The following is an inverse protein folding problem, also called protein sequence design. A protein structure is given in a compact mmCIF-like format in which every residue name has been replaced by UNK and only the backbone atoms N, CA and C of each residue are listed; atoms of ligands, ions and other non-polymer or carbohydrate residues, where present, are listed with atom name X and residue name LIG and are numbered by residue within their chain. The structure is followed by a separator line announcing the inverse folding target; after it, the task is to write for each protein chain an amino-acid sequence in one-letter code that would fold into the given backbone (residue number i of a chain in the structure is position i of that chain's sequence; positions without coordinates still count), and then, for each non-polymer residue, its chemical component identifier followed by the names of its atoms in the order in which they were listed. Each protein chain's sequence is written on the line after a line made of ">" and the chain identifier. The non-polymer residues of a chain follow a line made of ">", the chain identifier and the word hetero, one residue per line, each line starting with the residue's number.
data_IF_154769526502
#
_entry.id   IF_154769526502
#
_cell.length_a   1.000
_cell.length_b   1.000
_cell.length_c   1.000
_cell.angle_alpha   90.00
_cell.angle_beta   90.00
_cell.angle_gamma   90.00
#
_symmetry.space_group_name_H-M   'P 1'
#
loop_
_entity.id
_entity.type
_entity.pdbx_description
1 polymer ?
#
# COMPACT_ATOMS: atom_id res chain seq x y z
N UNK A 1 -14.77 15.57 -4.56
CA UNK A 1 -13.84 16.30 -3.54
C UNK A 1 -12.63 15.72 -4.40
N UNK A 2 -11.54 17.09 -4.40
CA UNK A 2 -10.56 16.57 -4.93
C UNK A 2 -9.85 16.05 -3.76
N UNK A 3 -9.46 14.55 -3.46
CA UNK A 3 -8.39 13.99 -3.29
C UNK A 3 -7.15 14.55 -3.52
N UNK A 4 -6.38 15.63 -3.01
CA UNK A 4 -4.90 15.77 -2.73
C UNK A 4 -4.26 14.74 -2.18
N UNK A 5 -3.93 13.77 -3.45
CA UNK A 5 -2.57 12.89 -3.10
C UNK A 5 -1.33 13.75 -2.28
N UNK A 6 -1.15 13.48 -1.05
CA UNK A 6 0.36 14.14 -0.66
C UNK A 6 0.81 13.30 -1.42
N UNK A 7 2.37 13.66 -1.25
CA UNK A 7 3.23 12.81 -2.25
C UNK A 7 3.95 11.63 -1.13
N UNK A 8 3.31 11.48 0.31
CA UNK A 8 3.74 10.63 0.95
C UNK A 8 2.43 9.34 1.14
N UNK A 9 0.82 9.37 0.45
CA UNK A 9 -0.10 8.55 0.62
C UNK A 9 0.37 7.34 0.07
N UNK A 10 -0.04 6.08 0.81
CA UNK A 10 -0.04 4.60 0.40
C UNK A 10 -0.96 4.55 -0.90
N UNK A 11 -0.21 4.05 -1.85
CA UNK A 11 -1.11 3.93 -3.30
C UNK A 11 -0.68 1.88 -3.34
N UNK A 12 -1.54 1.48 -4.35
CA UNK A 12 -1.53 0.52 -5.30
C UNK A 12 -0.66 0.26 -6.26
N UNK A 13 0.31 -0.52 -6.50
CA UNK A 13 0.94 -0.76 -7.33
C UNK A 13 1.26 -1.87 -7.61
N UNK A 14 1.94 -2.33 -8.79
CA UNK A 14 2.76 -3.47 -9.37
C UNK A 14 3.86 -3.54 -8.99
N UNK A 15 4.36 -4.96 -8.30
CA UNK A 15 5.81 -5.40 -8.25
C UNK A 15 6.39 -5.33 -9.30
N UNK A 16 7.55 -4.81 -9.41
CA UNK A 16 8.69 -3.81 -10.17
C UNK A 16 9.49 -5.66 -10.34
N UNK A 17 9.56 -5.84 -8.79
CA UNK A 17 10.90 -6.87 -8.51
C UNK A 17 9.89 -7.83 -7.68
N UNK A 18 10.19 -9.02 -7.76
CA UNK A 18 9.70 -10.22 -6.27
C UNK A 18 10.79 -9.31 -5.25
N UNK A 19 10.26 -9.79 -3.84
CA UNK A 19 10.19 -9.02 -2.67
C UNK A 19 9.49 -10.05 -1.42
N UNK A 20 9.88 -9.11 -0.20
CA UNK A 20 9.05 -9.62 0.78
C UNK A 20 8.25 -8.34 1.11
N UNK A 21 6.68 -8.47 1.56
CA UNK A 21 6.02 -7.96 1.91
C UNK A 21 6.69 -7.70 3.64
N UNK A 22 6.31 -6.37 4.21
CA UNK A 22 6.16 -5.45 6.00
C UNK A 22 5.86 -7.01 6.57
N UNK A 23 5.46 -7.69 6.46
CA UNK A 23 4.71 -9.23 7.18
C UNK A 23 5.69 -10.55 6.98
N UNK A 24 6.63 -10.43 5.92
CA UNK A 24 7.46 -11.30 5.66
C UNK A 24 6.74 -12.25 4.77
N UNK A 25 5.69 -11.64 4.39
CA UNK A 25 5.10 -12.55 3.03
C UNK A 25 5.77 -11.99 1.70
N UNK A 26 6.20 -13.16 0.72
CA UNK A 26 6.55 -13.03 -0.11
C UNK A 26 5.73 -12.36 -1.77
N UNK A 27 6.52 -11.83 -2.06
CA UNK A 27 5.57 -11.30 -3.12
C UNK A 27 6.28 -11.41 -4.70
N UNK A 28 6.00 -11.99 -5.55
CA UNK A 28 6.55 -11.95 -7.38
C UNK A 28 6.14 -10.24 -8.00
N UNK A 29 7.48 -10.60 -8.80
CA UNK A 29 7.19 -8.95 -9.62
C UNK A 29 5.59 -9.04 -10.62
N UNK A 30 4.79 -8.55 -10.82
CA UNK A 30 4.07 -8.14 -11.46
C UNK A 30 2.36 -8.34 -10.72
N UNK A 31 2.88 -8.46 -9.11
CA UNK A 31 1.91 -9.03 -8.09
C UNK A 31 1.33 -7.49 -7.84
N UNK A 32 0.10 -7.37 -7.02
CA UNK A 32 -0.50 -6.36 -6.89
C UNK A 32 -0.15 -6.30 -5.61
N UNK A 33 0.52 -5.48 -4.83
CA UNK A 33 0.92 -4.66 -3.79
C UNK A 33 0.61 -3.14 -3.23
N UNK A 34 0.78 -3.13 -2.19
CA UNK A 34 -0.23 -2.00 -1.33
C UNK A 34 1.42 -1.16 -1.01
N UNK A 35 1.66 -0.23 -1.62
CA UNK A 35 2.77 0.82 -0.93
C UNK A 35 2.72 2.08 -0.62
N UNK A 36 3.80 2.04 0.77
CA UNK A 36 3.57 3.34 1.51
C UNK A 36 5.24 4.21 1.31
N UNK A 37 4.95 5.20 0.06
CA UNK A 37 6.23 5.83 0.68
C UNK A 37 7.30 6.76 1.76
N UNK A 38 5.90 7.03 2.38
CA UNK A 38 6.89 7.82 3.60
C UNK A 38 7.28 6.77 4.34
N UNK A 39 7.20 5.00 4.32
CA UNK A 39 8.32 4.48 5.13
C UNK A 39 8.74 3.37 4.45
N UNK A 40 8.31 3.44 2.86
CA UNK A 40 9.64 2.31 2.12
C UNK A 40 8.84 0.81 2.17
N UNK A 41 7.59 0.77 3.22
CA UNK A 41 6.77 -0.38 3.56
C UNK A 41 5.98 -1.08 2.33
N UNK A 42 5.86 -2.00 2.30
CA UNK A 42 5.31 -2.96 0.69
C UNK A 42 4.60 -3.85 1.71
N UNK A 43 3.44 -3.79 1.44
CA UNK A 43 2.61 -5.28 2.08
C UNK A 43 1.68 -5.67 0.99
N UNK A 44 1.62 -7.00 0.54
CA UNK A 44 1.23 -7.88 -0.31
C UNK A 44 0.12 -9.22 -0.05
N UNK A 45 -0.67 -9.35 -0.70
CA UNK A 45 -1.81 -10.53 -0.62
C UNK A 45 -2.74 -9.78 0.48
N UNK A 46 -3.03 -10.45 1.40
CA UNK A 46 -4.23 -9.96 2.05
C UNK A 46 -3.82 -9.58 3.33
N UNK A 47 -2.92 -8.63 3.75
CA UNK A 47 -2.31 -8.28 4.46
C UNK A 47 -2.26 -6.00 3.68
N UNK A 48 -1.98 -6.39 2.36
CA UNK A 48 -2.39 -5.16 1.27
C UNK A 48 -3.73 -4.72 1.14
N UNK A 49 -4.67 -5.87 1.75
CA UNK A 49 -5.73 -5.09 1.37
C UNK A 49 -6.28 -4.66 2.77
N UNK A 50 -6.17 -5.18 3.94
CA UNK A 50 -6.34 -4.74 5.16
C UNK A 50 -5.53 -2.86 4.95
N UNK A 51 -4.26 -2.89 5.05
CA UNK A 51 -3.47 -1.56 5.10
C UNK A 51 -4.24 -0.57 4.40
N UNK A 52 -5.02 -1.40 2.93
CA UNK A 52 -5.73 -0.40 1.99
C UNK A 52 -6.68 0.10 2.66
N UNK A 53 -7.62 -0.98 3.49
CA UNK A 53 -8.96 -0.08 4.18
C UNK A 53 -8.69 0.66 5.08
N UNK A 54 -7.49 0.05 6.25
CA UNK A 54 -7.39 1.05 7.77
C UNK A 54 -6.71 2.13 6.97
N UNK A 55 -5.91 2.71 5.52
CA UNK A 55 -5.73 4.04 4.87
C UNK A 55 -7.25 4.25 4.24
N UNK A 56 -7.55 3.75 4.01
CA UNK A 56 -9.08 4.82 3.61
C UNK A 56 -9.82 4.95 4.30
N UNK A 57 -10.04 4.34 5.29
CA UNK A 57 -11.22 4.86 6.83
C UNK A 57 -10.16 5.95 7.65
N UNK A 58 -9.18 5.97 7.93
CA UNK A 58 -8.58 7.02 8.48
C UNK A 58 -8.36 8.33 7.39
N UNK A 59 -8.27 8.07 5.74
CA UNK A 59 -8.85 8.98 5.17
C UNK A 59 -9.84 9.71 4.84
N UNK A 60 -10.90 8.98 4.96
CA UNK A 60 -12.14 9.43 5.02
C UNK A 60 -12.89 10.13 6.15
N UNK A 61 -12.27 9.93 7.73
CA UNK A 61 -12.15 10.75 9.03
C UNK A 61 -11.38 11.95 8.94
N UNK A 62 -10.36 12.23 8.27
CA UNK A 62 -9.74 13.59 7.91
C UNK A 62 -10.62 14.43 6.44
N UNK A 63 -11.43 14.13 6.69
CA UNK A 63 -12.00 14.79 5.73
C UNK A 63 -13.05 15.65 6.17
#
# INVERSE_FOLDING_TARGET
>A
MTYTRYTGDPYWKRAKSPGNSADGTPYRKGERVFFYPRTGVTYAGGSATRASAEFDELASLEG
#
